data_IF_481164842256
#
_entry.id   IF_481164842256
#
_cell.length_a   1.000
_cell.length_b   1.000
_cell.length_c   1.000
_cell.angle_alpha   90.00
_cell.angle_beta   90.00
_cell.angle_gamma   90.00
#
_symmetry.space_group_name_H-M   'P 1'
#
loop_
_entity.id
_entity.type
_entity.pdbx_description
1 polymer ?
#
# COMPACT_ATOMS: atom_id res chain seq x y z
N UNK A 1 -43.35 -9.43 2.00
CA UNK A 1 -42.90 -8.90 0.74
C UNK A 1 -42.08 -7.43 1.12
N UNK A 2 -40.77 -8.26 1.29
CA UNK A 2 -39.80 -8.16 0.25
C UNK A 2 -39.58 -7.29 -0.76
N UNK A 3 -38.67 -6.29 -0.30
CA UNK A 3 -37.53 -5.99 -1.22
C UNK A 3 -36.10 -5.07 -0.57
N UNK A 4 -35.24 -5.99 -0.89
CA UNK A 4 -33.35 -5.60 -0.22
C UNK A 4 -33.61 -4.82 -1.55
N UNK A 5 -32.43 -3.26 -1.24
CA UNK A 5 -31.82 -2.80 -2.28
C UNK A 5 -30.23 -2.88 -1.80
N UNK A 6 -29.69 -3.59 -2.40
CA UNK A 6 -28.24 -3.87 -2.55
C UNK A 6 -27.80 -2.99 -3.57
N UNK A 7 -26.98 -1.67 -2.92
CA UNK A 7 -26.06 -1.11 -3.95
C UNK A 7 -24.72 -1.27 -4.35
N UNK A 8 -25.09 -1.80 -5.41
CA UNK A 8 -23.69 -2.82 -5.86
C UNK A 8 -23.31 -1.95 -7.08
N UNK A 9 -21.73 -1.68 -6.70
CA UNK A 9 -21.12 -1.47 -8.51
C UNK A 9 -21.38 -0.07 -8.73
N UNK A 10 -21.19 0.68 -8.83
CA UNK A 10 -20.55 1.98 -10.05
C UNK A 10 -19.71 1.48 -10.63
N UNK A 11 -18.96 0.73 -11.71
CA UNK A 11 -18.60 0.45 -13.14
C UNK A 11 -17.71 1.58 -13.60
N UNK A 12 -16.31 1.87 -12.72
CA UNK A 12 -15.23 2.31 -12.85
C UNK A 12 -14.17 1.54 -13.13
N UNK A 13 -14.00 1.98 -14.66
CA UNK A 13 -12.65 1.82 -15.24
C UNK A 13 -11.72 1.17 -14.39
N UNK A 14 -11.56 -0.59 -15.00
CA UNK A 14 -10.61 -1.38 -13.66
C UNK A 14 -9.37 -0.33 -13.49
N UNK A 15 -9.40 -0.12 -12.32
CA UNK A 15 -8.04 1.08 -12.39
C UNK A 15 -6.89 0.28 -12.88
N UNK A 16 -5.89 0.42 -13.33
CA UNK A 16 -5.16 -0.12 -14.30
C UNK A 16 -3.94 -0.83 -13.01
N UNK A 17 -4.16 -0.17 -11.67
CA UNK A 17 -3.14 -0.30 -10.74
C UNK A 17 -4.24 -0.60 -9.72
N UNK A 18 -3.84 -1.71 -8.78
CA UNK A 18 -4.86 -1.83 -7.47
C UNK A 18 -4.72 -0.32 -6.40
N UNK A 19 -5.42 -0.89 -4.96
CA UNK A 19 -4.55 0.36 -4.46
C UNK A 19 -3.41 0.34 -4.19
N UNK A 20 -2.88 1.66 -3.96
CA UNK A 20 -1.72 2.00 -3.23
C UNK A 20 -1.29 1.28 -2.10
N UNK A 21 -2.08 1.01 -1.02
CA UNK A 21 -1.71 -0.31 0.26
C UNK A 21 -1.39 -1.44 -0.74
N UNK A 22 -2.37 -1.79 -1.57
CA UNK A 22 -1.85 -3.27 -2.50
C UNK A 22 -0.57 -3.61 -2.58
N UNK A 23 -0.22 -2.32 -3.97
CA UNK A 23 0.78 -1.70 -4.35
C UNK A 23 2.10 -2.24 -3.49
N UNK A 24 1.90 -1.34 -2.05
CA UNK A 24 2.85 -1.27 -1.48
C UNK A 24 3.27 -2.74 -0.22
N UNK A 25 2.11 -3.68 -0.05
CA UNK A 25 2.27 -5.12 0.22
C UNK A 25 3.17 -5.85 -1.01
N UNK A 26 2.42 -5.49 -2.27
CA UNK A 26 2.92 -6.19 -3.56
C UNK A 26 4.34 -6.87 -3.36
N UNK A 27 4.69 -4.72 -3.36
CA UNK A 27 6.37 -4.84 -2.90
C UNK A 27 7.25 -4.88 -2.16
N UNK A 28 6.76 -4.89 -0.65
CA UNK A 28 7.55 -5.52 0.51
C UNK A 28 7.60 -7.11 -0.25
N UNK A 29 6.21 -7.46 -0.44
CA UNK A 29 6.30 -9.09 -0.64
C UNK A 29 7.19 -9.47 -1.51
N UNK A 30 7.74 -8.63 -2.65
CA UNK A 30 8.11 -9.16 -3.34
C UNK A 30 9.91 -8.77 -3.62
N UNK A 31 10.10 -7.83 -2.56
CA UNK A 31 11.71 -7.52 -2.21
C UNK A 31 11.92 -8.13 -1.75
N UNK A 32 10.85 -8.58 -0.53
CA UNK A 32 11.46 -9.86 0.72
C UNK A 32 12.78 -9.34 1.90
N UNK A 33 12.26 -7.79 2.01
CA UNK A 33 13.27 -7.10 2.83
C UNK A 33 13.05 -7.54 3.95
N UNK A 34 14.11 -8.23 5.07
CA UNK A 34 14.34 -8.70 6.12
C UNK A 34 13.91 -7.37 7.16
N UNK A 35 14.02 -6.50 6.99
CA UNK A 35 13.78 -5.33 7.72
C UNK A 35 12.27 -4.23 7.07
N UNK A 36 12.11 -4.87 6.23
CA UNK A 36 10.84 -4.01 5.24
C UNK A 36 11.34 -3.30 4.20
N UNK A 37 10.76 -2.92 3.54
CA UNK A 37 11.20 -2.24 2.03
C UNK A 37 10.98 -0.55 2.30
N UNK A 38 12.52 0.30 2.14
CA UNK A 38 12.12 1.72 1.48
C UNK A 38 11.24 2.17 0.89
N UNK A 39 10.56 3.74 1.10
CA UNK A 39 10.07 4.32 0.42
C UNK A 39 10.44 4.49 -1.37
N UNK A 40 12.31 4.75 -1.55
CA UNK A 40 12.16 4.46 -3.05
C UNK A 40 12.58 3.07 -3.25
N UNK A 41 12.48 2.25 -2.77
CA UNK A 41 12.61 0.86 -3.53
C UNK A 41 11.00 0.36 -3.70
N UNK A 42 9.78 0.70 -2.59
CA UNK A 42 9.13 0.65 -2.91
C UNK A 42 8.27 1.07 -4.15
N UNK A 43 9.04 2.74 -4.38
CA UNK A 43 8.74 3.66 -5.80
C UNK A 43 9.00 3.00 -6.95
N UNK A 44 10.11 2.70 -7.20
CA UNK A 44 10.67 2.05 -7.73
C UNK A 44 10.26 0.68 -8.52
N UNK A 45 9.92 -0.26 -7.29
CA UNK A 45 9.45 -1.56 -7.64
C UNK A 45 8.01 -1.12 -8.22
N UNK A 46 6.65 -0.17 -7.52
CA UNK A 46 5.67 0.14 -8.22
C UNK A 46 5.94 0.75 -9.56
N UNK A 47 6.36 1.40 -9.81
CA UNK A 47 6.79 1.99 -11.31
C UNK A 47 7.01 0.60 -12.41
N UNK A 48 8.13 0.18 -12.24
CA UNK A 48 8.66 -1.33 -12.85
C UNK A 48 7.43 -2.43 -12.89
N UNK A 49 6.52 -2.63 -12.10
CA UNK A 49 5.47 -3.23 -12.05
C UNK A 49 3.99 -3.04 -12.34
N UNK A 50 3.75 -1.84 -12.58
CA UNK A 50 2.58 -1.96 -12.40
C UNK A 50 2.43 -0.14 -13.54
N UNK A 51 1.66 -0.03 -14.26
CA UNK A 51 1.76 1.06 -15.09
C UNK A 51 0.82 2.47 -14.36
N UNK A 52 1.67 2.92 -13.64
CA UNK A 52 1.72 4.20 -12.68
C UNK A 52 2.60 5.15 -13.34
N UNK A 53 1.95 6.49 -13.82
CA UNK A 53 2.79 7.56 -14.13
C UNK A 53 3.93 8.18 -12.64
N UNK A 54 5.02 7.94 -12.77
CA UNK A 54 5.95 8.81 -11.73
C UNK A 54 5.60 10.36 -11.59
N UNK A 55 5.53 10.91 -10.50
CA UNK A 55 4.92 12.26 -10.29
C UNK A 55 4.79 12.70 -8.72
N UNK A 56 4.62 14.28 -8.59
CA UNK A 56 4.35 14.50 -7.03
C UNK A 56 3.38 13.42 -6.19
N UNK A 57 1.93 13.19 -7.12
CA UNK A 57 0.81 12.72 -6.99
C UNK A 57 1.03 11.13 -6.03
N UNK A 58 1.99 10.61 -7.22
CA UNK A 58 1.97 9.19 -7.14
C UNK A 58 3.22 9.19 -5.20
N UNK A 59 3.59 9.99 -5.02
CA UNK A 59 4.55 10.26 -4.19
C UNK A 59 3.82 10.71 -2.92
N UNK A 60 2.69 11.42 -2.69
CA UNK A 60 2.03 11.79 -2.13
C UNK A 60 0.91 10.76 -1.67
N UNK A 61 0.61 10.00 -2.51
CA UNK A 61 -0.06 8.81 -2.34
C UNK A 61 0.84 7.58 -1.70
N UNK A 62 1.96 7.53 -2.17
CA UNK A 62 2.37 6.15 -0.99
C UNK A 62 2.47 7.00 0.10
N UNK A 63 2.78 8.20 0.57
CA UNK A 63 3.04 8.79 1.55
C UNK A 63 1.84 8.69 2.50
N UNK A 64 0.91 8.72 2.16
CA UNK A 64 -0.65 8.78 2.54
C UNK A 64 -0.95 7.19 2.85
N UNK A 65 -0.87 6.45 1.92
CA UNK A 65 -1.62 5.38 2.45
C UNK A 65 -0.11 4.31 3.06
N UNK A 66 1.34 4.74 2.94
CA UNK A 66 2.16 4.63 4.50
C UNK A 66 1.46 4.71 6.09
N UNK A 67 0.79 6.15 6.01
CA UNK A 67 0.25 6.80 7.04
C UNK A 67 -0.94 6.10 7.57
N UNK A 68 -1.94 5.87 6.23
CA UNK A 68 -3.27 5.42 6.65
C UNK A 68 -2.58 3.46 7.31
N UNK A 69 -1.99 3.23 6.38
CA UNK A 69 -1.36 1.43 6.83
C UNK A 69 -0.88 1.49 8.07
N UNK A 70 0.05 2.53 8.62
CA UNK A 70 0.45 2.67 9.75
C UNK A 70 -0.37 2.79 11.01
N UNK A 71 -1.47 3.81 10.81
CA UNK A 71 -2.10 3.97 11.59
C UNK A 71 -3.81 2.65 12.02
N UNK A 72 -3.73 1.97 10.99
CA UNK A 72 -3.88 0.48 10.69
C UNK A 72 -3.29 -0.55 11.20
N UNK A 73 -2.19 -0.34 11.57
CA UNK A 73 -1.26 -1.21 12.43
C UNK A 73 -1.08 -2.59 11.09
N UNK A 74 -1.33 -1.86 9.58
CA UNK A 74 -0.86 -3.01 8.91
C UNK A 74 0.63 -2.64 8.06
N UNK A 75 0.50 -1.86 8.39
CA UNK A 75 2.54 -1.08 8.42
C UNK A 75 3.14 -0.81 9.92
N UNK A 76 4.81 -1.36 9.82
CA UNK A 76 5.18 -0.76 10.94
C UNK A 76 6.15 -0.54 10.29
N UNK A 77 6.80 0.85 11.02
CA UNK A 77 7.53 1.55 10.45
C UNK A 77 8.69 1.95 11.82
N UNK A 78 9.50 0.90 11.79
CA UNK A 78 11.27 1.33 12.51
C UNK A 78 11.90 2.07 13.05
N UNK A 79 11.89 2.89 11.56
CA UNK A 79 12.77 4.19 11.47
C UNK A 79 11.80 5.48 11.34
N UNK A 80 10.05 5.57 11.81
CA UNK A 80 9.57 6.58 12.19
C UNK A 80 8.96 6.85 10.06
N UNK A 81 8.07 8.20 10.30
CA UNK A 81 7.25 8.04 8.61
C UNK A 81 7.92 7.91 7.26
N UNK A 82 9.01 8.61 7.44
CA UNK A 82 10.23 9.13 6.12
C UNK A 82 11.39 7.67 6.11
N UNK A 83 11.33 6.66 7.26
CA UNK A 83 12.24 5.39 6.81
C UNK A 83 11.39 4.10 6.09
N UNK A 84 12.05 2.93 6.75
CA UNK A 84 11.27 1.53 6.02
C UNK A 84 10.24 1.75 6.52
N UNK A 85 9.38 0.65 5.43
CA UNK A 85 7.81 -0.04 5.92
C UNK A 85 7.87 -1.04 5.94
N UNK A 86 7.54 -2.12 6.77
CA UNK A 86 7.39 -3.19 7.10
C UNK A 86 6.37 -3.64 7.05
N UNK A 87 5.58 -4.73 6.05
CA UNK A 87 4.10 -4.92 6.71
C UNK A 87 4.11 -6.03 7.90
N UNK A 88 3.53 -5.76 8.28
CA UNK A 88 2.50 -6.50 10.00
C UNK A 88 1.87 -7.41 9.45
N UNK A 89 2.04 -8.51 9.31
CA UNK A 89 1.21 -9.64 9.59
C UNK A 89 0.12 -9.61 10.54
N UNK A 90 -0.89 -9.66 10.60
CA UNK A 90 -1.75 -9.69 12.12
C UNK A 90 -1.60 -11.07 13.05
N UNK A 91 -1.02 -10.33 14.05
CA UNK A 91 -0.16 -11.36 14.77
C UNK A 91 1.09 -11.08 15.40
N UNK A 92 2.13 -10.38 14.61
CA UNK A 92 3.61 -10.13 15.23
C UNK A 92 4.06 -8.75 15.33
N UNK A 93 3.13 -8.63 17.07
CA UNK A 93 3.61 -7.29 17.57
C UNK A 93 5.21 -7.17 18.02
N UNK A 94 5.60 -6.24 17.05
CA UNK A 94 7.10 -6.09 17.01
C UNK A 94 7.15 -4.85 18.54
N UNK A 95 7.15 -4.88 19.74
CA UNK A 95 7.93 -4.23 20.63
C UNK A 95 9.44 -3.85 20.30
#
# INVERSE_FOLDING_TARGET
MATTTEAKTKSKKAPEHPSYESMIIAAILSLKERKGSSRPAIKKYVLANFKVAPGAHFDSQISGAIRRGAAKDVFSLPKGLSGTVKLVKPGKKTT
#
